data_IF_128837341963
#
_entry.id   IF_128837341963
#
_cell.length_a   1.000
_cell.length_b   1.000
_cell.length_c   1.000
_cell.angle_alpha   90.00
_cell.angle_beta   90.00
_cell.angle_gamma   90.00
#
_symmetry.space_group_name_H-M   'P 1'
#
loop_
_entity.id
_entity.type
_entity.pdbx_description
1 polymer ?
#
# COMPACT_ATOMS: atom_id res chain seq x y z
N UNK A 1 -8.60 -8.05 -15.44
CA UNK A 1 -6.93 -7.60 -14.25
C UNK A 1 -7.49 -6.55 -13.50
N UNK A 2 -7.03 -6.37 -12.09
CA UNK A 2 -6.61 -5.21 -11.82
C UNK A 2 -6.41 -4.07 -12.10
N UNK A 3 -7.15 -3.07 -12.07
CA UNK A 3 -6.66 -2.00 -13.27
C UNK A 3 -6.12 -0.42 -11.67
N UNK A 4 -5.24 -0.13 -12.06
CA UNK A 4 -5.33 1.09 -11.31
C UNK A 4 -6.14 2.52 -11.68
N UNK A 5 -6.31 3.41 -10.46
CA UNK A 5 -6.71 4.30 -10.72
C UNK A 5 -6.69 5.10 -11.67
N UNK A 6 -5.49 5.55 -12.54
CA UNK A 6 -4.64 5.73 -13.78
C UNK A 6 -5.54 4.96 -14.68
N UNK A 7 -6.03 4.24 -14.94
CA UNK A 7 -6.74 3.00 -16.14
C UNK A 7 -6.03 2.42 -16.47
N UNK A 8 -4.55 2.02 -15.58
CA UNK A 8 -3.71 1.11 -16.01
C UNK A 8 -4.21 -0.06 -15.48
N UNK A 9 -4.00 -1.05 -16.62
CA UNK A 9 -4.12 -2.29 -16.12
C UNK A 9 -3.42 -2.86 -16.16
N UNK A 10 -2.88 -4.05 -14.74
CA UNK A 10 -2.07 -4.96 -14.34
C UNK A 10 -2.43 -6.24 -13.86
N UNK A 11 -1.25 -7.06 -14.34
CA UNK A 11 -1.62 -8.57 -13.37
C UNK A 11 -1.59 -8.46 -12.24
N UNK A 12 -2.34 -9.46 -11.30
CA UNK A 12 -2.18 -9.89 -10.57
C UNK A 12 -1.32 -9.68 -9.45
N UNK A 13 0.08 -10.64 -10.03
CA UNK A 13 1.47 -10.28 -9.69
C UNK A 13 1.91 -8.87 -9.31
N UNK A 14 1.33 -8.05 -10.40
CA UNK A 14 1.84 -6.79 -10.09
C UNK A 14 1.40 -6.02 -9.25
N UNK A 15 0.06 -6.17 -9.03
CA UNK A 15 -0.90 -5.56 -7.93
C UNK A 15 -0.74 -6.14 -6.21
N UNK A 16 0.21 -7.39 -6.71
CA UNK A 16 0.68 -8.11 -5.06
C UNK A 16 1.73 -7.55 -5.14
N UNK A 17 2.48 -7.10 -6.03
CA UNK A 17 4.03 -7.09 -5.18
C UNK A 17 3.48 -5.20 -4.76
N UNK A 18 3.01 -4.81 -5.19
CA UNK A 18 2.96 -3.40 -5.14
C UNK A 18 1.96 -3.09 -4.02
N UNK A 19 0.92 -4.13 -3.63
CA UNK A 19 0.21 -3.86 -1.65
C UNK A 19 1.37 -4.23 -1.28
N UNK A 20 2.62 -5.18 -1.21
CA UNK A 20 3.56 -5.88 -0.52
C UNK A 20 4.64 -4.56 -0.43
N UNK A 21 4.99 -3.65 -1.15
CA UNK A 21 5.62 -2.57 -0.96
C UNK A 21 5.32 -1.70 -0.40
N UNK A 22 3.92 -1.46 -0.47
CA UNK A 22 2.81 -0.77 0.34
C UNK A 22 3.49 -1.61 1.65
N UNK A 23 2.64 -2.13 2.22
CA UNK A 23 2.72 -2.69 3.31
C UNK A 23 4.08 -2.50 4.11
N UNK A 24 5.61 -3.32 3.71
CA UNK A 24 6.35 -3.76 3.91
C UNK A 24 7.48 -1.90 3.94
N UNK A 25 7.13 -0.92 2.81
CA UNK A 25 7.86 0.38 2.24
C UNK A 25 7.10 1.41 2.70
N UNK A 26 5.46 1.71 3.14
CA UNK A 26 5.14 2.61 3.32
C UNK A 26 5.29 3.53 4.78
N UNK A 27 6.87 4.13 4.38
CA UNK A 27 7.23 5.03 5.10
C UNK A 27 8.69 5.61 4.99
N UNK A 28 8.88 5.63 3.81
CA UNK A 28 10.09 6.44 3.14
C UNK A 28 9.99 7.86 2.31
N UNK A 29 9.65 8.39 3.21
CA UNK A 29 9.76 10.09 2.82
C UNK A 29 8.73 11.07 2.56
N UNK A 30 7.41 10.79 4.03
CA UNK A 30 7.10 11.76 4.32
C UNK A 30 7.15 12.97 5.17
N UNK A 31 7.88 14.09 5.20
CA UNK A 31 8.60 14.79 6.35
C UNK A 31 7.18 15.01 7.77
N UNK A 32 5.98 14.38 8.04
CA UNK A 32 4.74 14.68 8.53
C UNK A 32 4.19 13.30 8.96
N UNK A 33 5.41 12.47 9.68
CA UNK A 33 4.79 11.27 9.90
C UNK A 33 4.09 11.50 11.44
N UNK A 34 2.88 11.91 11.39
CA UNK A 34 1.88 11.42 12.15
C UNK A 34 1.13 10.51 12.46
N UNK A 35 0.84 9.52 13.17
CA UNK A 35 0.00 8.69 13.69
C UNK A 35 -1.65 8.83 12.60
N UNK A 36 -1.61 9.64 12.53
CA UNK A 36 -2.85 10.25 11.58
C UNK A 36 -2.86 9.73 9.98
N UNK A 37 -1.42 9.81 9.47
CA UNK A 37 -1.48 9.29 7.70
C UNK A 37 -2.19 8.07 7.39
N UNK A 38 -3.40 8.18 6.66
CA UNK A 38 -4.15 7.08 6.18
C UNK A 38 -3.99 6.49 5.80
N UNK A 39 -2.53 6.28 4.98
CA UNK A 39 -1.78 5.87 4.36
C UNK A 39 -0.76 4.53 5.13
N UNK A 40 0.02 4.85 6.00
CA UNK A 40 0.17 4.31 7.31
C UNK A 40 -0.61 3.53 8.24
N UNK A 41 -1.78 3.91 8.51
CA UNK A 41 -3.22 3.18 8.56
C UNK A 41 -3.35 2.42 8.18
N UNK A 42 -3.51 2.53 6.87
CA UNK A 42 -4.01 1.52 5.67
C UNK A 42 -3.06 -0.09 5.52
N UNK A 43 -1.76 0.69 5.93
CA UNK A 43 -0.89 -0.27 5.81
C UNK A 43 -1.02 -1.46 7.15
N UNK A 44 -1.00 -0.49 7.83
CA UNK A 44 -1.38 -1.70 9.49
C UNK A 44 -2.42 -1.93 9.89
N UNK A 45 -3.13 -1.65 9.17
CA UNK A 45 -4.67 -2.39 9.08
C UNK A 45 -4.32 -3.32 8.17
N UNK A 46 -3.93 -3.72 6.90
CA UNK A 46 -3.43 -4.41 5.81
C UNK A 46 -2.81 -5.90 6.80
N UNK A 47 -1.75 -4.97 7.27
CA UNK A 47 -0.69 -6.06 8.11
C UNK A 47 -1.41 -6.56 8.95
N UNK A 48 -2.07 -6.22 10.10
CA UNK A 48 -3.10 -7.24 11.39
C UNK A 48 -4.24 -7.98 10.68
N UNK A 49 -4.40 -7.91 9.15
CA UNK A 49 -5.79 -9.01 8.76
C UNK A 49 -4.92 -10.15 8.25
N UNK A 50 -3.42 -9.85 7.71
CA UNK A 50 -2.76 -10.93 7.41
C UNK A 50 -1.70 -11.90 8.72
N UNK A 51 -2.08 -11.49 9.69
CA UNK A 51 -1.57 -12.15 11.06
C UNK A 51 -2.71 -12.55 11.85
#
# INVERSE_FOLDING_TARGET
MPKWISGKEVSKEEAGNSLKNLVENVCFKCETHSDECSLAKAAADIKNMTE
#
